data_IF_350771918358
#
_entry.id   IF_350771918358
#
_cell.length_a   1.000
_cell.length_b   1.000
_cell.length_c   1.000
_cell.angle_alpha   90.00
_cell.angle_beta   90.00
_cell.angle_gamma   90.00
#
_symmetry.space_group_name_H-M   'P 1'
#
loop_
_entity.id
_entity.type
_entity.pdbx_description
1 polymer ?
#
# COMPACT_ATOMS: atom_id res chain seq x y z
N UNK A 1 7.57 34.54 20.42
CA UNK A 1 8.49 34.53 19.46
C UNK A 1 9.40 33.34 19.59
N UNK A 2 8.88 31.97 18.85
CA UNK A 2 9.83 30.16 19.04
C UNK A 2 9.49 29.69 17.78
N UNK A 3 10.46 29.99 17.27
CA UNK A 3 10.51 29.51 15.83
C UNK A 3 10.90 28.10 15.80
N UNK A 4 9.97 26.70 15.99
CA UNK A 4 10.12 25.59 15.42
C UNK A 4 10.59 25.17 13.92
N UNK A 5 11.85 25.85 13.77
CA UNK A 5 12.38 25.33 12.39
C UNK A 5 12.21 23.45 12.57
N UNK A 6 11.94 22.50 12.25
CA UNK A 6 11.95 21.46 12.28
C UNK A 6 13.03 21.17 11.69
N UNK A 7 14.04 20.79 11.85
CA UNK A 7 15.73 20.40 11.05
C UNK A 7 15.20 19.02 11.00
N UNK A 8 14.93 18.83 9.56
CA UNK A 8 14.82 17.62 9.14
C UNK A 8 16.20 16.83 8.49
N UNK A 9 16.54 15.82 9.91
CA UNK A 9 17.70 15.29 9.24
C UNK A 9 17.62 14.26 8.40
N UNK A 10 18.77 14.60 7.50
CA UNK A 10 19.42 13.66 6.28
C UNK A 10 19.22 12.21 6.31
N UNK A 11 19.84 11.91 7.63
CA UNK A 11 20.22 10.36 7.54
C UNK A 11 18.76 9.65 7.69
N UNK A 12 17.69 10.67 8.51
CA UNK A 12 16.25 9.56 8.44
C UNK A 12 15.27 10.20 7.19
N UNK A 13 15.85 10.79 6.37
CA UNK A 13 15.16 10.71 5.10
C UNK A 13 15.63 9.52 4.23
N UNK A 14 16.89 9.41 4.31
CA UNK A 14 17.94 8.34 3.83
C UNK A 14 17.68 6.74 4.06
N UNK A 15 17.47 6.50 5.63
CA UNK A 15 16.68 5.36 6.30
C UNK A 15 15.11 5.30 5.61
N UNK A 16 14.34 6.59 5.40
CA UNK A 16 12.87 6.46 4.67
C UNK A 16 12.96 5.85 3.03
N UNK A 17 14.08 6.67 2.67
CA UNK A 17 13.94 6.28 1.22
C UNK A 17 14.27 4.84 0.86
N UNK A 18 15.37 4.16 1.59
CA UNK A 18 15.89 2.99 1.15
C UNK A 18 14.67 1.85 1.90
N UNK A 19 14.14 2.26 3.03
CA UNK A 19 13.28 1.55 3.53
C UNK A 19 11.75 1.25 2.26
N UNK A 20 11.59 2.76 2.02
CA UNK A 20 10.59 2.88 0.59
C UNK A 20 11.48 2.36 -0.68
N UNK A 21 12.08 1.80 -0.82
CA UNK A 21 12.48 0.91 -2.16
C UNK A 21 12.73 -0.34 -2.08
N UNK A 22 13.25 -0.95 -0.75
CA UNK A 22 12.90 -2.04 -0.31
C UNK A 22 11.53 -2.87 -0.27
N UNK A 23 10.51 -2.17 -0.03
CA UNK A 23 9.01 -2.37 0.19
C UNK A 23 8.76 -2.62 -1.07
N UNK A 24 9.03 -1.37 -2.27
CA UNK A 24 8.24 -1.48 -3.92
C UNK A 24 9.64 -2.54 -4.52
N UNK A 25 10.60 -3.14 -3.84
CA UNK A 25 11.32 -4.13 -4.51
C UNK A 25 10.56 -5.50 -4.17
N UNK A 26 10.18 -5.54 -3.11
CA UNK A 26 9.34 -6.61 -2.49
C UNK A 26 8.44 -6.73 -3.50
N UNK A 27 7.54 -5.60 -3.60
CA UNK A 27 6.02 -5.35 -4.53
C UNK A 27 6.40 -6.40 -5.74
N UNK A 28 7.57 -6.03 -6.91
CA UNK A 28 7.56 -6.11 -7.92
C UNK A 28 7.59 -7.29 -8.14
N UNK A 29 8.82 -8.37 -6.94
CA UNK A 29 9.22 -9.71 -7.14
C UNK A 29 7.78 -10.33 -6.62
N UNK A 30 6.89 -9.79 -6.44
CA UNK A 30 5.73 -10.67 -5.54
C UNK A 30 6.40 -11.41 -4.55
N UNK A 31 6.85 -11.03 -3.78
CA UNK A 31 7.29 -11.84 -2.64
C UNK A 31 6.81 -12.05 -1.42
N UNK A 32 6.66 -13.09 -1.06
CA UNK A 32 6.03 -13.34 0.50
C UNK A 32 6.13 -12.57 1.46
N UNK A 33 7.85 -12.06 1.44
CA UNK A 33 7.86 -11.23 2.85
C UNK A 33 7.39 -9.74 2.31
N UNK A 34 6.71 -9.33 1.39
CA UNK A 34 6.76 -7.77 1.79
C UNK A 34 5.15 -7.65 2.69
N UNK A 35 4.07 -8.18 2.97
CA UNK A 35 3.64 -8.25 3.72
C UNK A 35 3.88 -7.49 5.81
N UNK A 36 5.00 -9.16 5.87
CA UNK A 36 5.38 -8.91 7.26
C UNK A 36 6.81 -7.77 7.06
N UNK A 37 7.50 -7.53 5.90
CA UNK A 37 8.21 -6.38 6.02
C UNK A 37 7.01 -5.05 6.03
N UNK A 38 5.81 -4.78 5.45
CA UNK A 38 5.05 -3.70 5.63
C UNK A 38 4.44 -3.26 6.74
N UNK A 39 4.14 -4.83 7.98
CA UNK A 39 3.61 -4.62 9.00
C UNK A 39 4.58 -4.12 10.25
N UNK A 40 6.06 -4.58 9.61
CA UNK A 40 7.17 -3.80 10.47
C UNK A 40 7.39 -2.32 10.54
N UNK A 41 7.17 -1.47 8.96
CA UNK A 41 7.17 -0.62 8.83
C UNK A 41 5.92 0.85 9.15
N UNK A 42 5.16 0.31 8.91
CA UNK A 42 3.82 1.13 8.73
C UNK A 42 2.75 -0.04 9.26
N UNK A 43 2.48 -0.20 10.60
CA UNK A 43 1.37 -0.63 11.29
C UNK A 43 0.25 0.07 11.95
N UNK A 44 0.17 1.18 11.43
CA UNK A 44 -0.96 1.67 11.50
C UNK A 44 -1.46 1.96 10.51
N UNK A 45 -0.83 1.78 8.94
CA UNK A 45 -1.99 1.50 7.88
C UNK A 45 -2.79 0.16 8.04
N UNK A 46 -2.25 -0.98 8.59
CA UNK A 46 -3.35 -1.48 9.06
C UNK A 46 -3.84 -1.93 10.04
N UNK A 47 -3.59 -1.17 11.06
CA UNK A 47 -4.34 -0.43 12.03
C UNK A 47 -6.07 -0.27 11.88
N UNK A 48 -5.94 1.12 10.78
CA UNK A 48 -6.77 1.39 10.12
C UNK A 48 -7.67 0.99 9.30
N UNK A 49 -6.66 -0.17 8.39
CA UNK A 49 -7.75 -0.96 7.17
C UNK A 49 -8.61 -2.18 8.04
N UNK A 50 -7.96 -2.66 9.86
CA UNK A 50 -9.01 -3.87 10.40
C UNK A 50 -9.95 -2.33 11.18
N UNK A 51 -9.56 -1.45 11.36
CA UNK A 51 -10.66 -0.56 12.27
C UNK A 51 -12.27 -0.62 10.92
N UNK A 52 -11.68 -0.26 9.29
CA UNK A 52 -12.59 -0.68 8.38
C UNK A 52 -13.63 -1.81 7.79
N UNK A 53 -12.60 -2.85 8.39
CA UNK A 53 -12.74 -4.13 7.64
C UNK A 53 -12.00 -5.40 8.33
N UNK A 54 -12.11 -5.74 9.14
CA UNK A 54 -11.14 -6.43 10.14
C UNK A 54 -11.06 -7.49 9.72
N UNK A 55 -12.01 -8.44 8.70
CA UNK A 55 -11.96 -9.80 8.19
C UNK A 55 -11.17 -10.00 6.67
N UNK A 56 -10.22 -8.50 6.47
CA UNK A 56 -9.33 -8.78 5.15
C UNK A 56 -8.55 -10.13 5.27
N UNK A 57 -8.06 -10.72 3.95
CA UNK A 57 -7.58 -11.94 4.30
C UNK A 57 -5.81 -11.40 4.38
N UNK A 58 -4.89 -12.32 3.99
CA UNK A 58 -3.29 -11.64 3.87
C UNK A 58 -3.34 -11.49 2.34
N UNK A 59 -4.21 -11.92 1.26
CA UNK A 59 -4.22 -12.30 -0.08
C UNK A 59 -4.89 -10.24 -0.34
N UNK A 60 -5.43 -10.38 0.54
CA UNK A 60 -6.21 -8.70 0.13
C UNK A 60 -5.61 -7.51 0.96
N UNK A 61 -4.99 -7.78 2.12
CA UNK A 61 -4.20 -6.93 2.22
C UNK A 61 -3.18 -6.81 1.45
N UNK A 62 -2.48 -7.94 0.91
CA UNK A 62 -0.65 -7.63 -0.16
C UNK A 62 -1.25 -6.51 -1.38
N UNK A 63 -2.82 -6.66 -1.73
CA UNK A 63 -3.32 -6.36 -2.92
C UNK A 63 -3.66 -4.67 -2.28
N UNK A 64 -3.81 -4.35 -1.18
CA UNK A 64 -3.83 -3.18 -0.68
C UNK A 64 -2.34 -2.25 -0.80
N UNK A 65 -1.76 -3.10 -0.16
CA UNK A 65 0.11 -2.61 -0.31
C UNK A 65 0.31 -1.90 -1.57
N UNK A 66 0.07 -3.18 -2.58
CA UNK A 66 0.18 -2.60 -4.13
C UNK A 66 -0.68 -1.09 -4.37
N UNK A 67 -1.60 -1.16 -3.86
CA UNK A 67 -2.52 0.42 -4.27
C UNK A 67 -1.64 1.49 -3.85
N UNK A 68 -1.29 1.36 -2.23
CA UNK A 68 -0.98 2.30 -1.31
C UNK A 68 0.64 2.51 -1.77
N UNK A 69 0.89 1.70 -2.88
CA UNK A 69 2.33 1.92 -3.39
C UNK A 69 2.46 2.21 -4.94
N UNK A 70 0.73 3.35 -5.05
CA UNK A 70 0.61 3.68 -6.49
C UNK A 70 1.05 2.56 -7.75
N UNK A 71 0.96 1.22 -7.11
CA UNK A 71 0.98 0.52 -8.83
C UNK A 71 0.03 0.50 -9.34
N UNK A 72 -0.04 0.24 -10.85
CA UNK A 72 -1.02 0.63 -11.67
C UNK A 72 -1.25 -1.22 -11.68
N UNK A 73 -2.55 -1.22 -12.72
CA UNK A 73 -3.58 -2.31 -13.33
C UNK A 73 -2.16 -3.04 -13.65
N UNK A 74 -1.93 -2.99 -14.50
CA UNK A 74 -0.72 -3.24 -15.73
C UNK A 74 0.56 -3.80 -15.20
N UNK A 75 1.09 -3.07 -13.94
CA UNK A 75 2.42 -3.36 -12.93
C UNK A 75 1.90 -4.52 -12.29
N UNK A 76 0.86 -4.40 -11.44
CA UNK A 76 0.06 -5.37 -10.77
C UNK A 76 0.19 -6.77 -11.33
N UNK A 77 -0.53 -6.57 -12.74
CA UNK A 77 -0.77 -7.50 -13.40
C UNK A 77 0.54 -8.61 -13.88
N UNK A 78 1.38 -7.59 -14.16
CA UNK A 78 2.95 -8.41 -14.76
C UNK A 78 3.53 -9.01 -13.51
N UNK A 79 3.77 -8.22 -11.91
CA UNK A 79 4.28 -8.89 -11.22
C UNK A 79 3.82 -9.77 -10.44
N UNK A 80 2.33 -10.27 -10.79
CA UNK A 80 1.50 -11.14 -10.08
C UNK A 80 1.17 -12.26 -10.89
N UNK A 81 1.63 -12.13 -12.35
CA UNK A 81 1.63 -12.92 -13.37
C UNK A 81 0.00 -13.01 -13.70
N UNK A 82 -0.71 -12.24 -13.06
CA UNK A 82 -2.42 -12.34 -13.26
C UNK A 82 -2.85 -11.28 -14.66
N UNK A 83 -3.99 -11.70 -15.55
CA UNK A 83 -4.72 -10.70 -16.41
C UNK A 83 -4.75 -9.47 -15.64
N UNK A 84 -4.77 -8.21 -16.62
CA UNK A 84 -4.98 -7.30 -15.97
C UNK A 84 -6.73 -7.11 -16.16
N UNK A 85 -7.44 -7.69 -16.80
CA UNK A 85 -8.70 -7.89 -16.41
C UNK A 85 -9.03 -8.59 -15.20
N UNK A 86 -8.48 -9.44 -14.53
CA UNK A 86 -8.62 -10.11 -13.25
C UNK A 86 -7.92 -9.03 -11.90
N UNK A 87 -6.93 -8.57 -12.51
CA UNK A 87 -6.21 -7.40 -11.31
C UNK A 87 -7.85 -6.20 -11.47
N UNK A 88 -8.03 -5.83 -11.94
CA UNK A 88 -9.39 -4.70 -12.51
C UNK A 88 -10.62 -5.40 -11.51
N UNK A 89 -11.20 -6.63 -12.06
CA UNK A 89 -12.38 -7.22 -11.22
C UNK A 89 -11.45 -7.09 -9.54
N UNK A 90 -10.80 -7.68 -9.09
CA UNK A 90 -10.00 -7.62 -7.82
C UNK A 90 -10.22 -5.92 -7.25
N UNK A 91 -9.49 -4.76 -7.77
CA UNK A 91 -9.78 -3.59 -7.30
C UNK A 91 -11.35 -3.74 -7.21
N UNK A 92 -11.94 -3.72 -7.97
CA UNK A 92 -13.38 -3.78 -8.11
C UNK A 92 -14.24 -4.24 -6.53
N UNK A 93 -13.77 -5.54 -6.66
CA UNK A 93 -14.41 -6.20 -5.10
C UNK A 93 -14.01 -5.57 -3.93
N UNK A 94 -12.61 -5.16 -3.86
CA UNK A 94 -12.00 -4.67 -2.64
C UNK A 94 -12.59 -3.25 -2.47
N UNK A 95 -12.70 -2.02 -3.29
CA UNK A 95 -13.37 -1.24 -3.28
C UNK A 95 -14.65 -0.79 -2.42
N UNK A 96 -15.54 -2.34 -3.22
CA UNK A 96 -16.80 -2.55 -2.46
C UNK A 96 -16.50 -2.94 -0.86
N UNK A 97 -15.75 -3.85 -1.01
CA UNK A 97 -15.70 -4.16 0.62
C UNK A 97 -14.96 -3.36 1.86
N UNK A 98 -14.41 -2.66 1.14
CA UNK A 98 -13.64 -1.02 1.94
C UNK A 98 -14.52 -0.05 1.65
N UNK A 99 -16.09 -0.53 1.21
CA UNK A 99 -16.82 1.04 0.70
C UNK A 99 -16.47 2.17 0.36
N UNK A 100 -15.58 2.06 -0.39
CA UNK A 100 -15.14 3.31 -0.97
C UNK A 100 -15.79 3.64 -2.36
N UNK A 101 -15.98 5.10 -1.61
CA UNK A 101 -17.37 6.13 -3.00
C UNK A 101 -16.74 5.92 -4.35
N UNK A 102 -17.60 5.40 -4.87
CA UNK A 102 -17.18 5.41 -6.94
C UNK A 102 -16.52 6.50 -7.24
N UNK A 103 -16.83 8.16 -6.45
CA UNK A 103 -16.48 9.36 -6.86
C UNK A 103 -14.96 9.79 -6.60
N UNK A 104 -14.89 8.29 -5.49
CA UNK A 104 -13.34 8.78 -5.02
C UNK A 104 -11.92 8.11 -5.51
N UNK A 105 -10.84 8.46 -5.88
CA UNK A 105 -9.81 7.83 -6.78
C UNK A 105 -9.13 7.05 -5.33
N UNK A 106 -9.30 6.16 -5.62
CA UNK A 106 -8.78 4.56 -4.92
C UNK A 106 -7.39 4.64 -4.44
N UNK A 107 -6.56 4.97 -5.77
CA UNK A 107 -4.95 5.47 -4.83
C UNK A 107 -4.69 6.29 -4.14
N UNK A 108 -5.39 7.69 -4.29
CA UNK A 108 -5.60 8.36 -3.35
C UNK A 108 -6.22 8.20 -1.74
N UNK A 109 -7.19 7.33 -2.12
CA UNK A 109 -7.67 7.03 -0.35
C UNK A 109 -6.87 5.99 0.14
N UNK A 110 -6.01 5.00 -0.40
CA UNK A 110 -4.67 4.57 -0.14
C UNK A 110 -3.65 5.06 0.92
N UNK A 111 -3.13 6.66 -0.14
CA UNK A 111 -2.34 7.20 0.33
C UNK A 111 -3.01 8.23 1.79
N UNK A 112 -3.96 8.29 2.05
CA UNK A 112 -4.81 9.38 3.17
C UNK A 112 -5.03 8.18 4.03
N UNK A 113 -4.29 7.51 3.78
CA UNK A 113 -4.56 5.62 4.98
C UNK A 113 -3.06 5.81 5.49
#
# INVERSE_FOLDING_TARGET
MKNEKTEFNLEDINQKIFVQEEILTLAKENSPRLLNKLRLVDPDFFNKLSAIQPNLKNSELIFCIYLKLNLTTKEIATYTYVTPKAIQNRKNRLRKKLSIASNLDIYKWFNEL
#
